data_IF_829041449963
#
_entry.id   IF_829041449963
#
_cell.length_a   1.000
_cell.length_b   1.000
_cell.length_c   1.000
_cell.angle_alpha   90.00
_cell.angle_beta   90.00
_cell.angle_gamma   90.00
#
_symmetry.space_group_name_H-M   'P 1'
#
loop_
_entity.id
_entity.type
_entity.pdbx_description
1 polymer ?
#
# COMPACT_ATOMS: atom_id res chain seq x y z
N UNK A 1 3.15 -4.41 15.77
CA UNK A 1 3.65 -5.12 14.95
C UNK A 1 3.90 -6.15 15.94
N UNK A 2 2.96 -7.43 16.65
CA UNK A 2 3.75 -8.48 16.82
C UNK A 2 3.91 -9.67 16.36
N UNK A 3 4.84 -10.72 17.16
CA UNK A 3 5.38 -11.91 17.22
C UNK A 3 4.25 -12.41 17.25
N UNK A 4 3.91 -13.87 16.46
CA UNK A 4 2.92 -14.85 16.26
C UNK A 4 3.73 -15.86 17.62
N UNK A 5 2.09 -15.77 18.16
CA UNK A 5 2.11 -17.01 19.15
C UNK A 5 2.51 -18.34 18.61
N UNK A 6 3.82 -19.20 19.32
CA UNK A 6 3.96 -20.36 19.01
C UNK A 6 3.33 -21.15 18.39
N UNK A 7 3.36 -21.99 17.89
CA UNK A 7 2.62 -22.95 17.04
C UNK A 7 1.34 -22.34 16.01
N UNK A 8 1.34 -20.68 15.53
CA UNK A 8 0.07 -20.26 14.93
C UNK A 8 0.85 -19.39 13.53
N UNK A 9 0.84 -20.21 12.70
CA UNK A 9 1.43 -20.02 10.78
C UNK A 9 0.79 -18.58 10.49
N UNK A 10 -0.70 -18.73 10.90
CA UNK A 10 -1.11 -17.29 9.86
C UNK A 10 -1.24 -16.59 10.97
N UNK A 11 -1.38 -15.25 10.62
CA UNK A 11 -1.76 -14.24 11.53
C UNK A 11 -3.19 -14.39 11.00
N UNK A 12 -4.65 -14.42 12.05
CA UNK A 12 -5.38 -13.77 11.56
C UNK A 12 -6.38 -12.57 11.45
N UNK A 13 -5.32 -11.59 11.95
CA UNK A 13 -5.64 -9.98 11.11
C UNK A 13 -5.19 -10.06 9.93
N UNK A 14 -3.92 -10.29 9.69
CA UNK A 14 -3.65 -10.05 7.87
C UNK A 14 -3.30 -10.97 7.00
N UNK A 15 -3.24 -12.13 7.44
CA UNK A 15 -3.12 -13.14 6.54
C UNK A 15 -1.65 -13.83 6.11
N UNK A 16 -0.51 -12.96 7.22
CA UNK A 16 0.68 -13.10 7.29
C UNK A 16 0.89 -14.41 7.67
N UNK A 17 1.80 -15.42 6.45
CA UNK A 17 2.44 -16.86 6.78
C UNK A 17 3.67 -16.73 7.45
N UNK A 18 3.90 -17.23 8.24
CA UNK A 18 5.25 -17.47 8.64
C UNK A 18 6.36 -18.68 8.09
N UNK A 19 7.45 -17.83 7.75
CA UNK A 19 8.19 -18.29 6.74
C UNK A 19 8.26 -18.47 5.20
N UNK A 20 6.61 -17.24 4.67
CA UNK A 20 6.12 -17.25 3.40
C UNK A 20 7.04 -15.89 3.61
N UNK A 21 6.89 -15.70 2.19
CA UNK A 21 7.70 -14.32 1.29
C UNK A 21 6.51 -13.73 -0.09
N UNK A 22 5.49 -14.84 0.40
CA UNK A 22 4.60 -14.82 -0.57
C UNK A 22 3.72 -13.01 -0.74
N UNK A 23 3.21 -12.46 -2.12
CA UNK A 23 2.98 -11.63 -2.56
C UNK A 23 2.20 -11.38 -3.86
N UNK A 24 1.28 -11.15 -3.79
CA UNK A 24 0.67 -10.52 -5.35
C UNK A 24 1.71 -10.41 -6.44
N UNK A 25 1.89 -10.92 -7.23
CA UNK A 25 3.25 -10.52 -7.99
C UNK A 25 3.13 -8.99 -8.56
N UNK A 26 2.54 -7.86 -8.43
CA UNK A 26 1.88 -6.68 -8.72
C UNK A 26 2.37 -5.74 -7.60
N UNK A 27 2.26 -6.55 -6.12
CA UNK A 27 2.59 -5.91 -5.09
C UNK A 27 3.89 -5.81 -4.82
N UNK A 28 4.61 -4.57 -3.86
CA UNK A 28 5.51 -4.54 -3.31
C UNK A 28 6.15 -5.72 -2.62
N UNK A 29 7.32 -6.02 -2.25
CA UNK A 29 7.92 -7.19 -1.58
C UNK A 29 7.20 -6.78 -0.18
N UNK A 30 7.09 -7.94 0.46
CA UNK A 30 7.21 -7.92 2.20
C UNK A 30 8.12 -7.01 2.57
N UNK A 31 8.52 -6.77 3.83
CA UNK A 31 10.00 -6.35 4.50
C UNK A 31 10.41 -5.17 3.64
N UNK A 32 10.22 -4.17 2.54
CA UNK A 32 9.87 -3.22 1.95
C UNK A 32 10.09 -2.19 2.74
N UNK A 33 10.84 -1.12 3.11
CA UNK A 33 11.20 0.03 3.60
C UNK A 33 10.96 1.03 2.84
N UNK A 34 9.26 1.36 2.62
CA UNK A 34 9.11 2.84 1.52
C UNK A 34 9.46 4.08 2.44
N UNK A 35 9.50 4.91 1.74
CA UNK A 35 10.25 6.31 1.99
C UNK A 35 10.94 5.95 2.95
N UNK A 36 11.76 5.40 3.28
CA UNK A 36 13.02 5.26 4.73
C UNK A 36 11.81 5.36 6.34
N UNK A 37 10.85 5.25 5.60
CA UNK A 37 10.16 5.10 7.37
C UNK A 37 9.01 3.76 7.15
N UNK A 38 8.64 3.59 6.38
CA UNK A 38 7.21 2.76 6.22
C UNK A 38 7.67 1.12 6.03
N UNK A 39 7.67 0.18 6.67
CA UNK A 39 7.82 -0.96 6.72
C UNK A 39 6.66 -1.55 6.33
N UNK A 40 6.60 -2.35 4.94
CA UNK A 40 5.51 -3.11 4.50
C UNK A 40 5.08 -4.57 4.81
N UNK A 41 4.01 -4.58 5.06
CA UNK A 41 4.04 -6.07 5.36
C UNK A 41 2.94 -6.50 4.05
N UNK A 42 1.48 -7.42 4.47
CA UNK A 42 0.76 -8.08 3.63
C UNK A 42 -0.28 -7.21 3.37
N UNK A 43 -0.57 -7.34 1.92
CA UNK A 43 -1.88 -7.12 0.98
C UNK A 43 -2.72 -7.52 2.03
N UNK A 44 -3.30 -6.01 2.13
CA UNK A 44 -4.81 -6.36 2.53
C UNK A 44 -5.74 -6.13 2.10
N UNK A 45 -5.69 -5.31 0.86
CA UNK A 45 -6.36 -5.15 -0.10
C UNK A 45 -6.20 -4.60 -1.03
N UNK A 46 -6.78 -5.33 -2.02
CA UNK A 46 -6.75 -4.53 -3.81
C UNK A 46 -7.51 -4.34 -4.51
N UNK A 47 -8.22 -3.41 -5.46
CA UNK A 47 -8.82 -3.04 -6.36
C UNK A 47 -8.26 -2.37 -7.83
N UNK A 48 -9.33 -2.16 -8.07
CA UNK A 48 -8.81 -1.46 -9.74
C UNK A 48 -7.82 -0.30 -9.59
N UNK A 49 -7.52 0.65 -8.56
CA UNK A 49 -6.64 1.79 -8.68
C UNK A 49 -5.96 1.80 -7.46
N UNK A 50 -5.32 0.30 -6.63
CA UNK A 50 -4.63 0.96 -5.71
C UNK A 50 -4.77 -0.53 -5.35
N UNK A 51 -3.34 -0.67 -4.05
CA UNK A 51 -3.21 -1.58 -3.23
C UNK A 51 -3.12 -1.64 -1.80
N UNK A 52 -3.88 -1.95 -0.94
CA UNK A 52 -3.56 -1.52 0.60
C UNK A 52 -2.52 -2.71 1.31
N UNK A 53 -1.31 -1.91 2.24
CA UNK A 53 -1.10 -2.61 3.31
C UNK A 53 -1.06 -2.71 4.13
N UNK A 54 -1.14 -3.98 5.04
CA UNK A 54 -0.63 -3.75 6.39
C UNK A 54 0.81 -3.03 6.54
N UNK A 55 0.76 -1.92 7.21
CA UNK A 55 2.26 -1.45 7.66
C UNK A 55 2.50 -1.27 8.75
N UNK A 56 3.64 -0.42 9.13
CA UNK A 56 4.57 -0.06 10.40
C UNK A 56 5.12 1.01 10.03
N UNK A 57 5.06 2.30 10.94
CA UNK A 57 5.57 3.49 10.69
C UNK A 57 6.66 2.93 11.70
N UNK A 58 8.04 3.18 11.28
CA UNK A 58 8.58 2.98 12.26
C UNK A 58 9.57 4.33 13.21
N UNK A 59 9.03 5.40 12.83
CA UNK A 59 9.07 6.40 13.91
C UNK A 59 8.22 6.96 14.82
N UNK A 60 6.94 6.27 14.21
CA UNK A 60 5.56 6.64 15.50
C UNK A 60 5.69 5.59 16.23
N UNK A 61 6.42 4.57 15.81
CA UNK A 61 6.41 2.33 16.43
C UNK A 61 4.60 2.33 16.28
N UNK A 62 3.84 2.75 14.93
CA UNK A 62 2.51 2.55 15.35
C UNK A 62 1.74 1.69 13.60
N UNK A 63 1.14 1.06 13.69
CA UNK A 63 0.57 -0.02 13.08
C UNK A 63 -0.39 1.05 12.06
N UNK A 64 0.02 0.73 10.79
CA UNK A 64 -0.92 1.93 9.39
C UNK A 64 -1.41 0.88 8.61
N UNK A 65 -2.15 1.64 7.63
CA UNK A 65 -2.40 0.92 6.21
C UNK A 65 -1.73 1.92 5.78
N UNK A 66 -1.09 1.56 4.52
CA UNK A 66 -0.50 2.04 3.39
C UNK A 66 -0.64 1.93 2.48
N UNK A 67 -1.70 3.24 1.22
CA UNK A 67 -2.59 2.50 0.07
C UNK A 67 -1.24 2.98 -0.81
N UNK A 68 -1.10 2.39 -2.00
CA UNK A 68 -0.08 2.52 -2.96
C UNK A 68 -1.84 2.75 -4.09
N UNK A 69 -1.19 4.03 -4.79
CA UNK A 69 -1.99 4.33 -6.11
C UNK A 69 -1.52 3.13 -7.59
N UNK A 70 -2.68 2.36 -7.80
CA UNK A 70 -2.09 1.43 -8.92
C UNK A 70 -2.64 1.61 -9.58
N UNK A 71 -3.13 1.95 -10.77
CA UNK A 71 -4.39 1.88 -11.34
C UNK A 71 -4.00 0.47 -12.47
N UNK A 72 -4.99 -0.53 -12.12
CA UNK A 72 -4.69 -1.70 -13.11
C UNK A 72 -5.11 -1.22 -14.59
N UNK A 73 -4.30 -2.13 -15.66
CA UNK A 73 -3.81 -1.38 -16.82
C UNK A 73 -3.26 -0.88 -17.38
N UNK A 74 -2.92 0.40 -16.44
CA UNK A 74 -2.11 1.57 -16.91
C UNK A 74 -0.80 1.32 -16.17
N UNK A 75 -0.06 0.30 -15.04
CA UNK A 75 0.92 0.36 -14.55
C UNK A 75 1.27 -1.20 -14.36
N UNK A 76 1.93 -1.26 -14.57
CA UNK A 76 2.92 -2.73 -14.22
C UNK A 76 3.67 -2.91 -12.79
N UNK A 77 3.49 -3.90 -12.20
CA UNK A 77 4.92 -4.46 -11.88
C UNK A 77 5.10 -6.01 -11.57
N UNK A 78 6.14 -6.42 -11.47
CA UNK A 78 6.91 -7.85 -11.00
C UNK A 78 7.85 -8.14 -9.90
N UNK A 79 7.49 -7.65 -8.85
CA UNK A 79 8.17 -7.95 -7.67
C UNK A 79 9.14 -8.82 -7.80
N UNK A 80 9.02 -9.78 -8.02
CA UNK A 80 9.87 -11.14 -8.42
C UNK A 80 11.20 -10.07 -8.96
N UNK A 81 11.50 -8.78 -9.78
CA UNK A 81 12.50 -8.60 -10.38
C UNK A 81 12.87 -7.01 -9.60
N UNK A 82 11.61 -6.00 -9.55
CA UNK A 82 12.16 -4.98 -8.98
C UNK A 82 10.27 -4.69 -8.09
N UNK A 83 10.84 -3.69 -6.93
CA UNK A 83 9.71 -2.86 -6.51
C UNK A 83 9.07 -1.64 -6.95
N UNK A 84 9.98 -1.60 -8.29
CA UNK A 84 9.52 -0.03 -9.17
C UNK A 84 8.59 -0.41 -9.49
N UNK A 85 7.59 0.22 -10.16
CA UNK A 85 6.45 0.32 -11.04
C UNK A 85 6.73 0.99 -11.99
N UNK A 86 6.26 0.60 -13.64
CA UNK A 86 6.28 0.66 -14.70
C UNK A 86 5.08 1.07 -15.36
N UNK A 87 5.06 2.29 -16.11
CA UNK A 87 3.57 2.82 -16.44
C UNK A 87 3.70 2.96 -17.51
N UNK A 88 2.53 2.93 -18.32
CA UNK A 88 1.91 2.55 -19.68
C UNK A 88 1.66 3.87 -20.31
N UNK A 89 2.57 4.60 -20.64
CA UNK A 89 1.92 5.87 -21.53
C UNK A 89 1.89 6.18 -22.87
N UNK A 90 1.57 4.97 -23.49
CA UNK A 90 1.15 4.68 -24.88
C UNK A 90 -0.44 5.53 -24.97
N UNK A 91 -0.57 6.21 -25.65
CA UNK A 91 -1.78 6.68 -26.37
C UNK A 91 -1.99 8.26 -24.92
N UNK A 92 -3.20 7.96 -24.75
CA UNK A 92 -3.55 9.18 -23.56
C UNK A 92 -3.46 8.64 -22.41
N UNK A 93 -2.23 7.58 -22.65
CA UNK A 93 -1.75 7.16 -20.72
C UNK A 93 -1.22 8.10 -19.86
N UNK A 94 -0.65 8.94 -20.01
CA UNK A 94 -0.08 10.58 -20.02
C UNK A 94 -1.10 11.23 -19.27
N UNK A 95 -2.06 11.65 -19.72
CA UNK A 95 -3.03 12.51 -19.24
C UNK A 95 -3.76 11.74 -18.47
N UNK A 96 -4.13 10.33 -18.50
CA UNK A 96 -4.62 9.80 -17.67
C UNK A 96 -4.34 9.42 -16.35
N UNK A 97 -3.02 9.13 -16.05
CA UNK A 97 -1.88 9.02 -15.12
C UNK A 97 -2.06 10.38 -14.45
N UNK A 98 -2.06 12.02 -14.97
CA UNK A 98 -1.79 13.14 -14.32
C UNK A 98 -3.39 12.77 -14.01
N UNK A 99 -4.37 12.82 -14.57
CA UNK A 99 -5.66 12.87 -14.17
C UNK A 99 -6.04 12.02 -12.64
N UNK A 100 -5.57 10.65 -13.05
CA UNK A 100 -5.64 9.43 -12.07
C UNK A 100 -5.12 10.29 -10.57
N UNK A 101 -3.59 10.37 -10.58
CA UNK A 101 -2.94 11.04 -9.46
C UNK A 101 -2.93 11.98 -9.38
N UNK A 102 -4.45 13.05 -9.54
CA UNK A 102 -4.73 14.12 -9.38
C UNK A 102 -6.35 13.92 -8.50
N UNK A 103 -6.38 12.96 -8.81
CA UNK A 103 -8.05 12.41 -8.44
C UNK A 103 -7.58 11.78 -6.86
N UNK A 104 -6.64 10.86 -6.69
CA UNK A 104 -5.73 10.02 -5.77
C UNK A 104 -5.23 11.31 -4.52
N UNK A 105 -4.69 11.94 -4.71
CA UNK A 105 -4.29 12.84 -3.79
C UNK A 105 -5.32 14.37 -3.46
N UNK A 106 -6.44 14.31 -4.30
CA UNK A 106 -7.52 15.30 -3.96
C UNK A 106 -8.42 14.54 -3.21
N UNK A 107 -8.53 13.34 -3.25
CA UNK A 107 -9.43 11.75 -1.94
C UNK A 107 -8.72 12.50 -0.92
N UNK A 108 -7.41 12.32 -0.94
CA UNK A 108 -6.59 12.13 0.68
C UNK A 108 -6.77 13.25 1.38
N UNK A 109 -6.62 14.59 0.84
CA UNK A 109 -6.21 15.59 1.06
C UNK A 109 -7.91 15.96 1.35
N UNK A 110 -9.05 15.48 1.14
CA UNK A 110 -10.71 15.52 1.62
C UNK A 110 -10.65 14.74 2.69
N UNK A 111 -10.25 13.66 2.79
CA UNK A 111 -10.14 13.14 4.38
C UNK A 111 -9.13 13.87 5.44
N UNK A 112 -8.27 14.03 4.90
CA UNK A 112 -7.05 14.31 6.18
C UNK A 112 -8.20 15.87 6.49
N UNK A 113 -8.90 16.45 6.11
CA UNK A 113 -9.56 17.50 6.99
C UNK A 113 -10.83 16.84 7.68
N UNK A 114 -11.39 16.04 7.83
CA UNK A 114 -11.97 14.89 8.55
C UNK A 114 -11.42 14.46 9.78
N UNK A 115 -10.06 14.62 9.63
CA UNK A 115 -9.13 13.96 11.11
C UNK A 115 -9.80 13.88 12.27
N UNK A 116 -10.85 14.89 12.44
CA UNK A 116 -11.61 14.98 13.97
C UNK A 116 -12.87 13.90 14.10
N UNK A 117 -13.22 12.97 12.82
CA UNK A 117 -14.22 12.30 12.90
C UNK A 117 -14.19 11.31 13.62
N UNK A 118 -14.11 10.45 14.06
CA UNK A 118 -13.87 9.44 14.52
C UNK A 118 -14.82 7.90 13.61
N UNK A 119 -15.50 8.14 12.56
CA UNK A 119 -15.97 6.90 12.01
C UNK A 119 -14.72 7.33 10.70
N UNK A 120 -14.12 8.13 10.64
CA UNK A 120 -13.67 8.46 9.14
C UNK A 120 -11.90 7.92 9.18
N UNK A 121 -11.43 7.22 8.17
CA UNK A 121 -10.39 7.08 8.02
C UNK A 121 -9.39 8.44 8.10
N UNK A 122 -8.42 7.93 8.84
CA UNK A 122 -7.19 9.59 9.12
C UNK A 122 -6.37 8.94 8.03
N UNK A 123 -6.15 10.12 7.43
CA UNK A 123 -4.45 10.33 6.73
C UNK A 123 -3.21 10.92 7.28
N UNK A 124 -2.62 10.16 7.62
CA UNK A 124 -1.43 10.45 8.53
C UNK A 124 0.04 11.41 7.57
N UNK A 125 -0.22 10.72 6.38
CA UNK A 125 1.59 11.50 5.33
C UNK A 125 0.70 10.97 4.24
N UNK A 126 1.26 11.85 3.12
CA UNK A 126 0.96 11.30 1.61
C UNK A 126 2.28 12.06 0.82
N UNK A 127 2.99 10.74 -0.02
CA UNK A 127 4.27 11.13 -0.77
C UNK A 127 3.80 10.81 -2.17
#
# INVERSE_FOLDING_TARGET
MEELKEGVRLCPHCGYEQDSTAQPSNALNRNTILHGRYYIGNVIGQGGFGITYVGLDLVLDMKVAVKEYFPTGSVSRINSYSNEIQWDFTGSGRESWSDGIDRFLREARKMAKLDSVPAIVRVRDAF
#
